data_IF_917818583250
#
_entry.id   IF_917818583250
#
_cell.length_a   1.000
_cell.length_b   1.000
_cell.length_c   1.000
_cell.angle_alpha   90.00
_cell.angle_beta   90.00
_cell.angle_gamma   90.00
#
_symmetry.space_group_name_H-M   'P 1'
#
loop_
_entity.id
_entity.type
_entity.pdbx_description
1 polymer ?
#
# COMPACT_ATOMS: atom_id res chain seq x y z
N UNK A 1 -4.99 27.17 -18.25
CA UNK A 1 -5.17 27.92 -17.33
C UNK A 1 -6.42 28.26 -16.35
N UNK A 2 -7.29 28.06 -16.84
CA UNK A 2 -8.46 28.59 -15.73
C UNK A 2 -8.56 27.48 -14.86
N UNK A 3 -8.14 25.68 -15.05
CA UNK A 3 -8.53 25.08 -14.29
C UNK A 3 -7.15 24.82 -13.38
N UNK A 4 -6.20 24.88 -13.84
CA UNK A 4 -4.77 25.55 -12.74
C UNK A 4 -4.92 26.72 -11.70
N UNK A 5 -5.88 27.67 -12.25
CA UNK A 5 -6.10 28.65 -11.14
C UNK A 5 -7.54 28.25 -10.13
N UNK A 6 -8.27 27.20 -10.63
CA UNK A 6 -9.14 26.29 -9.98
C UNK A 6 -8.82 25.61 -8.79
N UNK A 7 -7.99 24.65 -9.77
CA UNK A 7 -6.78 23.60 -8.42
C UNK A 7 -5.89 24.21 -7.10
N UNK A 8 -5.64 25.46 -7.94
CA UNK A 8 -5.01 26.44 -6.62
C UNK A 8 -5.78 26.88 -5.60
N UNK A 9 -7.22 26.94 -6.07
CA UNK A 9 -7.95 27.61 -5.20
C UNK A 9 -8.20 26.30 -4.55
N UNK A 10 -8.64 25.31 -4.66
CA UNK A 10 -9.11 23.92 -3.82
C UNK A 10 -8.15 23.81 -3.05
N UNK A 11 -6.99 23.66 -3.58
CA UNK A 11 -5.55 23.41 -2.74
C UNK A 11 -5.40 24.47 -1.57
N UNK A 12 -5.51 25.60 -2.05
CA UNK A 12 -5.77 26.39 -0.65
C UNK A 12 -7.07 27.04 -0.02
N UNK A 13 -8.10 26.43 -0.43
CA UNK A 13 -9.40 26.64 0.13
C UNK A 13 -9.74 25.62 0.91
N UNK A 14 -9.37 24.35 0.07
CA UNK A 14 -10.25 22.76 0.90
C UNK A 14 -11.25 22.47 0.23
N UNK A 15 -11.44 23.22 -1.08
CA UNK A 15 -13.33 23.38 -1.76
C UNK A 15 -12.77 21.89 -2.32
N UNK A 16 -13.95 21.06 -2.58
CA UNK A 16 -13.92 19.84 -3.57
C UNK A 16 -13.07 20.18 -5.12
N UNK A 17 -12.35 19.03 -5.49
CA UNK A 17 -11.69 19.77 -6.41
C UNK A 17 -13.09 19.93 -7.10
N UNK A 18 -12.05 20.60 -8.88
CA UNK A 18 -13.03 20.60 -10.09
C UNK A 18 -13.14 19.14 -10.77
N UNK A 19 -14.27 18.75 -11.08
CA UNK A 19 -14.56 17.58 -12.44
C UNK A 19 -13.62 18.30 -13.81
N UNK A 20 -12.49 17.16 -13.91
CA UNK A 20 -11.65 17.40 -14.66
C UNK A 20 -12.07 16.35 -15.72
N UNK A 21 -12.27 14.67 -15.38
CA UNK A 21 -12.53 13.75 -16.08
C UNK A 21 -11.76 12.94 -16.57
N UNK A 22 -11.77 11.66 -16.63
CA UNK A 22 -10.60 10.44 -17.01
C UNK A 22 -9.72 11.35 -18.12
N UNK A 23 -9.61 11.87 -18.89
CA UNK A 23 -8.64 12.37 -19.75
C UNK A 23 -7.64 13.28 -19.26
N UNK A 24 -7.65 13.68 -17.44
CA UNK A 24 -6.59 14.00 -16.47
C UNK A 24 -6.29 13.04 -15.56
N UNK A 25 -5.80 11.96 -16.29
CA UNK A 25 -5.49 10.75 -15.65
C UNK A 25 -4.71 9.97 -17.20
N UNK A 26 -3.35 9.64 -16.18
CA UNK A 26 -2.74 8.66 -17.21
C UNK A 26 -2.62 7.63 -16.09
N UNK A 27 -3.55 6.74 -16.08
CA UNK A 27 -2.95 5.33 -14.81
C UNK A 27 -1.83 4.83 -15.72
N UNK A 28 -1.57 4.09 -14.85
CA UNK A 28 -0.19 3.20 -15.34
C UNK A 28 -0.33 1.86 -16.12
N UNK A 29 -1.83 1.52 -16.43
CA UNK A 29 -2.65 0.77 -16.95
C UNK A 29 -1.77 0.49 -18.31
N UNK A 30 -2.05 1.83 -18.68
CA UNK A 30 -1.31 2.48 -20.10
C UNK A 30 -0.32 2.45 -20.38
N UNK A 31 0.75 1.76 -19.67
CA UNK A 31 2.30 1.37 -19.43
C UNK A 31 2.15 0.07 -19.62
N UNK A 32 1.29 -0.68 -19.25
CA UNK A 32 1.13 -2.25 -18.82
C UNK A 32 0.69 -2.59 -20.01
N UNK A 33 0.12 -1.89 -20.69
CA UNK A 33 -0.43 -2.60 -22.23
C UNK A 33 0.66 -2.64 -23.33
N UNK A 34 2.07 -2.02 -22.57
CA UNK A 34 2.89 -2.50 -23.93
C UNK A 34 4.39 -3.31 -23.15
N UNK A 35 4.27 -3.25 -21.60
CA UNK A 35 5.69 -3.91 -20.77
C UNK A 35 4.33 -3.76 -19.83
N UNK A 36 3.75 -5.30 -19.23
CA UNK A 36 2.86 -5.73 -17.98
C UNK A 36 3.71 -4.88 -16.70
N UNK A 37 4.39 -5.56 -16.74
CA UNK A 37 5.42 -5.08 -15.43
C UNK A 37 7.56 -4.81 -16.14
N UNK A 38 8.04 -4.34 -14.94
CA UNK A 38 9.67 -4.11 -14.91
C UNK A 38 9.97 -4.68 -14.22
N UNK A 39 11.09 -5.48 -14.22
CA UNK A 39 11.68 -5.98 -12.16
C UNK A 39 12.36 -4.74 -11.86
N UNK A 40 12.35 -4.80 -10.86
CA UNK A 40 13.07 -3.51 -9.88
C UNK A 40 14.89 -3.73 -10.04
N UNK A 41 15.22 -2.50 -10.32
CA UNK A 41 16.52 -2.44 -9.75
C UNK A 41 16.81 -1.49 -8.45
N UNK A 42 17.98 -1.33 -8.09
CA UNK A 42 18.43 -0.89 -6.91
C UNK A 42 17.87 0.65 -7.07
N UNK A 43 17.57 1.22 -8.38
CA UNK A 43 17.97 2.85 -8.57
C UNK A 43 16.09 2.59 -8.56
N UNK A 44 15.56 2.02 -8.52
CA UNK A 44 14.03 1.78 -8.75
C UNK A 44 13.27 1.93 -6.94
N UNK A 45 14.77 1.63 -5.87
CA UNK A 45 14.26 1.55 -4.58
C UNK A 45 14.79 3.03 -4.21
N UNK A 46 14.99 4.15 -4.76
CA UNK A 46 15.72 5.41 -4.61
C UNK A 46 14.22 6.11 -3.71
N UNK A 47 14.26 6.65 -2.27
CA UNK A 47 13.71 7.65 -2.21
C UNK A 47 13.54 9.17 -2.82
N UNK A 48 12.51 9.45 -3.48
CA UNK A 48 12.60 10.21 -4.16
C UNK A 48 12.28 12.04 -2.91
N UNK A 49 11.64 12.04 -1.99
CA UNK A 49 11.68 13.04 -1.08
C UNK A 49 11.41 14.28 -1.63
N UNK A 50 10.13 14.05 -2.18
CA UNK A 50 9.93 15.51 -2.81
C UNK A 50 9.80 16.58 -1.64
N UNK A 51 10.02 17.48 -2.45
CA UNK A 51 9.88 19.37 -1.44
C UNK A 51 8.31 19.74 -1.75
N UNK A 52 7.52 19.07 -2.52
CA UNK A 52 6.56 19.16 -2.67
C UNK A 52 5.16 18.77 -1.51
N UNK A 53 4.22 18.66 -2.10
CA UNK A 53 3.27 17.60 -1.44
C UNK A 53 3.38 16.46 -1.79
N UNK A 54 3.41 15.58 -0.55
CA UNK A 54 3.81 14.46 -1.16
C UNK A 54 3.05 13.58 0.78
N UNK A 55 3.36 11.89 0.20
CA UNK A 55 4.12 10.97 1.36
C UNK A 55 4.26 10.24 0.34
N UNK A 56 5.76 9.93 1.07
CA UNK A 56 6.57 8.39 0.44
C UNK A 56 6.64 7.59 1.56
N UNK A 57 6.45 6.50 0.91
CA UNK A 57 6.66 5.42 2.27
C UNK A 57 7.26 4.30 1.96
N UNK A 58 7.96 3.16 2.86
CA UNK A 58 8.66 2.14 2.94
C UNK A 58 7.68 1.24 3.77
N UNK A 59 6.90 0.36 3.39
CA UNK A 59 6.27 -0.69 4.79
C UNK A 59 6.42 -1.99 4.46
N UNK A 60 6.87 -2.62 5.16
CA UNK A 60 7.36 -3.99 5.53
C UNK A 60 6.36 -5.20 6.04
N UNK A 61 5.09 -5.51 5.43
CA UNK A 61 4.63 -6.44 6.20
C UNK A 61 5.04 -7.73 6.77
N UNK A 62 4.79 -8.44 7.40
CA UNK A 62 5.25 -9.47 8.36
C UNK A 62 4.36 -10.59 9.03
N UNK A 63 4.47 -11.75 8.06
CA UNK A 63 3.34 -12.70 8.76
C UNK A 63 4.49 -13.88 8.98
N UNK A 64 4.64 -13.87 10.31
CA UNK A 64 5.23 -14.93 11.00
C UNK A 64 5.20 -15.87 11.11
N UNK A 65 6.17 -17.08 11.24
CA UNK A 65 6.37 -18.84 11.38
C UNK A 65 5.62 -18.95 13.16
N UNK A 66 5.84 -17.75 13.99
CA UNK A 66 5.43 -17.76 15.06
C UNK A 66 3.98 -17.59 15.41
N UNK A 67 3.41 -17.13 14.20
CA UNK A 67 2.18 -16.77 13.95
C UNK A 67 1.27 -15.59 14.28
N UNK A 68 2.43 -14.95 14.18
CA UNK A 68 2.18 -13.18 14.62
C UNK A 68 1.64 -12.15 13.27
N UNK A 69 0.88 -11.44 12.86
CA UNK A 69 1.13 -10.60 11.64
C UNK A 69 1.25 -9.12 12.56
N UNK A 70 2.53 -8.76 11.98
CA UNK A 70 3.41 -7.17 12.21
C UNK A 70 3.46 -6.73 10.70
N UNK A 71 3.36 -4.87 10.86
CA UNK A 71 3.88 -3.97 10.15
C UNK A 71 4.77 -3.40 10.48
N UNK A 72 6.36 -2.46 9.81
CA UNK A 72 6.70 -1.65 10.25
C UNK A 72 6.82 -1.16 8.84
N UNK A 73 7.00 0.51 9.25
CA UNK A 73 6.48 1.83 8.18
C UNK A 73 7.49 3.39 8.74
N UNK A 74 8.33 3.52 7.79
CA UNK A 74 8.49 4.66 7.75
C UNK A 74 8.10 5.37 6.70
N UNK A 75 7.77 6.63 6.84
CA UNK A 75 6.79 7.71 6.48
C UNK A 75 7.76 8.96 6.15
N UNK A 76 7.65 9.22 5.08
CA UNK A 76 8.71 10.94 4.31
C UNK A 76 7.17 11.54 3.73
N UNK A 77 6.58 12.67 4.81
CA UNK A 77 5.55 13.73 4.41
C UNK A 77 6.46 15.01 3.99
N UNK A 78 5.86 15.51 3.03
CA UNK A 78 5.71 16.70 2.60
C UNK A 78 4.63 17.40 2.85
N UNK A 79 4.45 18.09 4.13
CA UNK A 79 2.79 18.93 3.66
C UNK A 79 3.16 20.50 3.00
N UNK A 80 2.37 20.30 1.70
CA UNK A 80 2.11 21.79 0.84
C UNK A 80 3.94 22.29 0.44
N UNK A 81 4.78 22.02 0.82
CA UNK A 81 6.28 22.09 0.27
C UNK A 81 6.45 23.29 1.85
N UNK A 82 5.83 23.51 2.51
CA UNK A 82 6.36 24.14 3.61
C UNK A 82 6.91 23.28 4.82
N UNK A 83 6.57 22.29 4.92
CA UNK A 83 7.19 20.81 6.02
C UNK A 83 7.03 19.60 6.37
N UNK A 84 8.50 19.39 6.00
CA UNK A 84 8.57 17.99 6.01
C UNK A 84 8.40 17.29 7.34
N UNK A 85 7.91 16.51 7.98
CA UNK A 85 7.40 15.57 9.02
C UNK A 85 7.99 14.03 8.36
N UNK A 86 8.31 13.17 9.55
CA UNK A 86 8.86 11.99 9.18
C UNK A 86 8.12 11.32 10.64
N UNK A 87 7.51 9.94 9.61
CA UNK A 87 7.14 9.07 11.18
C UNK A 87 7.68 7.91 10.62
N UNK A 88 8.22 6.84 11.80
CA UNK A 88 8.57 5.20 12.46
C UNK A 88 7.00 4.79 12.71
N UNK A 89 5.81 4.04 12.44
CA UNK A 89 5.16 2.74 13.13
C UNK A 89 5.38 1.54 13.04
N UNK A 90 5.51 0.90 14.24
CA UNK A 90 5.13 -0.54 14.45
C UNK A 90 4.05 -0.93 14.80
N UNK A 91 3.41 -1.95 14.11
CA UNK A 91 1.98 -2.43 14.40
C UNK A 91 2.56 -4.08 14.92
N UNK A 92 2.13 -4.64 15.74
CA UNK A 92 1.36 -6.27 15.99
C UNK A 92 0.26 -6.85 15.98
N UNK A 93 -0.45 -7.35 15.66
CA UNK A 93 -1.93 -7.34 15.62
C UNK A 93 -1.84 -8.31 16.36
N UNK A 94 -2.84 -8.24 17.84
CA UNK A 94 -3.44 -9.22 18.12
C UNK A 94 -4.78 -9.99 18.13
N UNK A 95 -4.11 -11.75 17.47
CA UNK A 95 -4.70 -12.23 17.04
C UNK A 95 -5.65 -13.59 17.54
N UNK A 96 -5.01 -13.19 19.11
CA UNK A 96 -5.43 -14.32 19.90
C UNK A 96 -7.18 -14.07 20.65
N UNK A 97 -8.22 -13.38 20.19
CA UNK A 97 -8.86 -12.89 20.37
C UNK A 97 -9.62 -12.86 21.77
N UNK A 98 -8.53 -12.61 22.75
CA UNK A 98 -8.35 -12.54 24.30
C UNK A 98 -8.83 -11.00 24.61
N UNK A 99 -9.08 -10.04 23.68
CA UNK A 99 -10.15 -8.67 23.79
C UNK A 99 -8.74 -8.03 24.32
N UNK A 100 -7.55 -8.13 23.95
CA UNK A 100 -6.18 -7.33 24.56
C UNK A 100 -5.85 -6.27 23.05
N UNK A 101 -5.74 -4.68 22.97
CA UNK A 101 -5.34 -3.88 22.05
C UNK A 101 -4.17 -4.95 21.24
N UNK A 102 -4.25 -4.47 19.64
CA UNK A 102 -3.25 -4.45 19.39
C UNK A 102 -1.66 -3.10 19.46
N UNK A 103 -1.11 -3.99 19.39
CA UNK A 103 0.35 -2.92 19.67
C UNK A 103 0.57 -2.21 18.61
N UNK A 104 0.15 -0.83 18.73
CA UNK A 104 0.01 0.19 17.66
C UNK A 104 0.97 1.59 18.27
N UNK A 105 2.37 1.88 17.71
CA UNK A 105 3.42 2.61 17.86
C UNK A 105 3.24 3.53 16.63
N UNK A 106 2.86 5.12 16.68
CA UNK A 106 3.61 5.30 15.60
C UNK A 106 4.33 7.19 16.56
N UNK A 107 5.72 6.93 15.62
CA UNK A 107 7.00 7.52 16.25
C UNK A 107 7.00 8.98 15.50
N UNK A 108 6.78 9.89 15.74
CA UNK A 108 7.77 11.19 14.73
C UNK A 108 9.38 10.97 14.86
N UNK A 109 9.67 11.17 13.68
CA UNK A 109 11.38 11.12 13.76
C UNK A 109 11.87 12.21 13.78
N UNK A 110 12.58 12.73 14.35
CA UNK A 110 13.77 13.56 14.44
C UNK A 110 15.11 13.68 12.91
N UNK A 111 15.74 14.60 12.89
CA UNK A 111 17.09 14.81 12.11
C UNK A 111 16.99 13.45 10.87
N UNK A 112 16.12 13.62 10.42
CA UNK A 112 15.97 12.85 9.00
C UNK A 112 16.85 13.24 7.84
N UNK A 113 17.72 12.11 7.74
CA UNK A 113 18.67 12.35 6.26
C UNK A 113 18.24 11.01 5.54
N UNK A 114 18.96 11.08 4.17
CA UNK A 114 19.25 10.40 3.60
C UNK A 114 20.49 9.47 2.83
N UNK A 115 20.89 8.47 2.92
CA UNK A 115 22.36 8.20 2.29
C UNK A 115 22.24 8.67 0.93
N UNK A 116 24.14 9.17 0.17
CA UNK A 116 24.22 9.89 -1.21
C UNK A 116 23.64 9.76 -2.11
N UNK A 117 23.30 7.81 -1.97
CA UNK A 117 22.65 7.60 -2.81
C UNK A 117 20.75 7.68 -2.78
N UNK A 118 20.24 8.04 -2.60
CA UNK A 118 18.49 7.51 -1.66
C UNK A 118 18.09 6.54 -1.80
N UNK A 119 19.00 5.41 -1.27
CA UNK A 119 18.26 3.88 -0.80
C UNK A 119 18.40 3.63 0.72
N UNK A 120 19.23 4.40 1.01
CA UNK A 120 19.12 4.39 2.81
C UNK A 120 18.37 5.84 3.55
N UNK A 121 17.25 5.37 4.60
CA UNK A 121 16.97 6.65 5.63
C UNK A 121 17.21 6.67 6.73
N UNK A 122 17.68 7.68 7.41
CA UNK A 122 18.13 7.71 8.56
C UNK A 122 17.52 9.04 9.42
N UNK A 123 17.21 8.89 10.49
CA UNK A 123 16.68 9.84 11.70
C UNK A 123 17.31 9.14 12.82
N UNK A 124 17.24 10.15 13.95
CA UNK A 124 17.49 9.79 15.43
C UNK A 124 17.05 8.81 15.85
N UNK A 125 17.76 7.88 16.32
CA UNK A 125 17.46 6.36 16.73
C UNK A 125 16.47 5.16 15.90
N UNK A 126 16.31 5.68 14.38
CA UNK A 126 15.78 4.84 13.09
C UNK A 126 17.11 5.17 12.06
N UNK A 127 16.81 3.32 11.32
CA UNK A 127 17.68 3.53 10.17
C UNK A 127 17.12 2.50 9.44
N UNK A 128 16.30 2.63 8.28
CA UNK A 128 16.12 1.92 7.30
C UNK A 128 17.27 2.07 5.93
N UNK A 129 18.02 0.35 5.95
CA UNK A 129 18.93 0.68 4.91
C UNK A 129 19.08 -0.78 3.76
N UNK A 130 19.19 0.17 2.60
CA UNK A 130 19.10 -1.43 1.34
C UNK A 130 20.72 -1.56 1.31
N UNK A 131 20.62 -3.09 0.89
CA UNK A 131 21.94 -3.65 1.00
C UNK A 131 22.42 -2.98 -0.30
N UNK A 132 24.14 -2.75 -0.33
CA UNK A 132 24.37 -2.60 -1.66
C UNK A 132 24.06 -3.38 -3.00
N UNK A 133 24.01 -4.40 -2.97
CA UNK A 133 23.43 -5.49 -4.12
C UNK A 133 22.10 -5.39 -4.12
N UNK A 134 21.37 -4.27 -3.58
CA UNK A 134 19.73 -3.78 -3.63
C UNK A 134 18.76 -5.51 -3.18
N UNK A 135 19.32 -6.84 -2.26
CA UNK A 135 18.78 -8.10 -2.39
C UNK A 135 17.87 -7.98 -0.57
N UNK A 136 18.32 -6.80 0.25
CA UNK A 136 18.08 -6.79 1.48
C UNK A 136 18.00 -5.82 2.02
N UNK A 137 17.01 -5.03 3.17
CA UNK A 137 17.11 -4.34 4.19
C UNK A 137 16.89 -4.70 5.28
N UNK A 138 17.79 -4.02 5.95
CA UNK A 138 18.18 -3.78 7.26
C UNK A 138 17.38 -2.43 8.29
N UNK A 139 16.50 -2.66 9.41
CA UNK A 139 15.35 -1.71 9.77
C UNK A 139 16.07 -2.18 11.40
N UNK A 140 16.27 -1.01 11.37
CA UNK A 140 16.52 -0.66 12.92
C UNK A 140 15.76 0.58 13.76
N UNK A 141 14.77 0.14 15.12
CA UNK A 141 14.32 1.46 15.58
C UNK A 141 14.14 1.00 16.84
N UNK A 142 14.53 2.29 17.50
CA UNK A 142 14.37 2.19 19.33
C UNK A 142 13.19 3.38 19.53
N UNK A 143 13.08 4.05 18.72
CA UNK A 143 12.08 5.34 18.82
C UNK A 143 10.63 5.09 19.77
N UNK A 144 10.63 4.15 20.32
CA UNK A 144 9.73 3.26 21.01
C UNK A 144 9.67 2.45 21.23
N UNK A 145 9.99 2.58 23.23
CA UNK A 145 10.18 1.38 24.14
C UNK A 145 9.60 0.81 23.86
N UNK A 146 7.73 0.90 23.40
CA UNK A 146 7.42 -0.64 23.14
C UNK A 146 7.32 -1.35 22.01
N UNK A 147 8.34 -0.76 21.36
CA UNK A 147 8.87 -1.64 20.28
C UNK A 147 10.13 -1.68 19.67
N UNK A 148 11.16 -1.78 19.73
CA UNK A 148 12.35 -1.92 19.32
C UNK A 148 12.18 -3.02 18.18
N UNK A 149 12.96 -2.23 17.38
CA UNK A 149 12.96 -2.86 15.94
C UNK A 149 14.25 -3.67 15.99
N UNK A 150 14.60 -5.14 15.37
CA UNK A 150 15.71 -5.14 14.29
C UNK A 150 15.36 -6.15 13.32
N UNK A 151 15.34 -5.72 12.22
CA UNK A 151 14.95 -6.61 11.30
C UNK A 151 15.66 -7.03 10.08
N UNK A 152 15.74 -7.90 9.98
CA UNK A 152 16.32 -7.87 8.04
C UNK A 152 15.30 -8.42 7.00
N UNK A 153 14.85 -8.06 5.96
CA UNK A 153 14.18 -8.16 5.13
C UNK A 153 14.72 -8.88 3.55
N UNK A 154 14.62 -9.99 3.33
CA UNK A 154 15.56 -9.97 1.70
C UNK A 154 14.89 -10.88 1.07
N UNK A 155 14.54 -10.23 -0.23
CA UNK A 155 13.78 -10.44 -1.25
C UNK A 155 14.29 -12.04 -1.57
N UNK A 156 13.16 -12.86 -2.06
CA UNK A 156 13.33 -14.34 -2.68
C UNK A 156 13.23 -14.64 -4.09
N UNK A 157 12.12 -13.59 -4.33
CA UNK A 157 11.89 -13.01 -5.54
C UNK A 157 12.14 -11.66 -6.20
N UNK A 158 12.07 -11.70 -7.67
CA UNK A 158 12.63 -10.38 -8.60
C UNK A 158 11.71 -9.03 -7.93
N UNK A 159 11.66 -8.07 -7.35
CA UNK A 159 11.09 -7.02 -7.22
C UNK A 159 10.23 -6.58 -7.71
N UNK A 160 9.01 -5.90 -8.32
CA UNK A 160 8.33 -5.27 -9.67
C UNK A 160 7.86 -3.89 -9.49
N UNK A 161 7.69 -3.19 -10.43
CA UNK A 161 6.23 -2.49 -10.77
C UNK A 161 5.63 -2.21 -12.12
N UNK A 162 4.73 -2.46 -12.00
CA UNK A 162 3.85 -2.20 -12.91
C UNK A 162 4.17 -1.19 -14.51
N UNK A 163 3.67 -1.47 -15.33
CA UNK A 163 4.06 -0.92 -16.53
C UNK A 163 5.97 -0.86 -16.56
N UNK A 164 6.46 0.57 -17.20
CA UNK A 164 7.84 1.31 -17.28
C UNK A 164 8.41 1.83 -15.67
N UNK A 165 7.45 2.56 -15.46
CA UNK A 165 7.77 2.99 -14.23
C UNK A 165 7.09 3.23 -12.74
N UNK A 166 5.60 2.24 -13.24
CA UNK A 166 5.01 2.11 -12.00
C UNK A 166 4.00 3.27 -11.37
N UNK A 167 4.46 3.96 -12.54
CA UNK A 167 3.44 6.04 -12.16
C UNK A 167 2.13 5.89 -12.62
N UNK A 168 0.94 6.17 -11.86
CA UNK A 168 0.06 7.19 -12.48
C UNK A 168 0.19 8.78 -12.26
N UNK A 169 -0.17 9.36 -13.53
CA UNK A 169 0.18 10.66 -13.40
C UNK A 169 -1.32 11.01 -13.33
N UNK A 170 -1.52 12.86 -12.61
CA UNK A 170 -2.92 13.47 -12.23
C UNK A 170 -2.10 15.07 -12.98
N UNK A 171 -3.35 15.29 -13.85
CA UNK A 171 -3.03 16.12 -14.54
C UNK A 171 -3.87 16.29 -16.09
N UNK A 172 -4.40 17.55 -16.65
CA UNK A 172 -4.80 18.14 -17.81
C UNK A 172 -3.66 18.15 -18.96
N UNK A 173 -2.34 18.54 -17.77
CA UNK A 173 -1.50 18.65 -19.05
C UNK A 173 -0.52 17.61 -18.28
N UNK A 174 -0.54 16.04 -19.30
CA UNK A 174 0.58 15.00 -18.52
C UNK A 174 2.10 15.23 -18.90
N UNK A 175 2.37 16.05 -19.74
CA UNK A 175 3.87 16.19 -19.89
C UNK A 175 4.53 17.54 -18.81
N UNK A 176 3.43 17.92 -18.02
CA UNK A 176 4.07 18.78 -16.79
C UNK A 176 2.64 18.80 -15.77
N UNK A 177 2.46 17.03 -15.11
CA UNK A 177 1.16 16.73 -13.87
C UNK A 177 1.75 17.30 -13.11
N UNK A 178 0.43 17.70 -12.22
CA UNK A 178 0.49 18.43 -10.86
C UNK A 178 0.38 16.97 -9.84
N UNK A 179 0.31 16.08 -10.02
CA UNK A 179 0.28 14.89 -9.10
C UNK A 179 1.35 13.35 -9.77
N UNK A 180 1.14 12.90 -9.07
CA UNK A 180 1.47 10.83 -9.78
C UNK A 180 1.72 10.12 -7.69
N UNK A 181 1.10 8.84 -8.44
CA UNK A 181 1.07 7.62 -7.36
C UNK A 181 2.08 7.01 -8.15
N UNK A 182 3.04 6.13 -7.33
CA UNK A 182 3.77 5.44 -7.70
C UNK A 182 3.91 4.00 -6.60
N UNK A 183 3.93 2.67 -7.01
CA UNK A 183 4.29 1.92 -6.69
C UNK A 183 4.82 1.00 -7.02
N UNK A 184 5.98 0.39 -6.04
CA UNK A 184 6.88 -0.79 -6.34
C UNK A 184 7.17 -1.86 -5.22
N UNK A 185 7.05 -2.78 -5.66
CA UNK A 185 7.22 -4.42 -4.59
C UNK A 185 7.94 -5.29 -4.47
N UNK A 186 8.45 -5.82 -3.51
CA UNK A 186 8.76 -7.40 -3.36
C UNK A 186 7.51 -8.38 -2.87
N UNK A 187 7.13 -8.86 -3.53
CA UNK A 187 6.03 -9.81 -3.48
C UNK A 187 6.46 -10.47 -2.26
N UNK A 188 7.38 -11.34 -2.21
CA UNK A 188 7.79 -12.03 -1.93
C UNK A 188 9.04 -12.12 -1.01
N UNK A 189 9.27 -12.28 0.11
CA UNK A 189 10.51 -11.56 0.91
C UNK A 189 10.31 -12.95 2.11
N UNK A 190 11.98 -13.11 2.70
CA UNK A 190 12.57 -13.62 4.23
C UNK A 190 12.15 -12.69 5.28
N UNK A 191 11.56 -12.62 6.16
CA UNK A 191 12.04 -11.66 7.45
C UNK A 191 12.54 -12.44 8.51
N UNK A 192 13.45 -11.73 9.27
CA UNK A 192 14.19 -12.16 9.96
C UNK A 192 14.77 -11.57 11.60
N UNK A 193 14.89 -11.60 12.38
CA UNK A 193 15.07 -10.70 13.43
C UNK A 193 13.87 -10.61 14.95
N UNK A 194 13.92 -9.81 15.43
CA UNK A 194 13.15 -9.60 16.36
C UNK A 194 12.11 -7.91 16.57
N UNK A 195 11.27 -7.87 17.40
CA UNK A 195 10.39 -6.54 17.46
C UNK A 195 10.08 -7.44 19.26
N UNK A 196 10.97 -6.08 20.32
CA UNK A 196 10.89 -6.13 21.30
C UNK A 196 9.80 -5.62 21.85
N UNK A 197 9.34 -6.04 22.37
CA UNK A 197 8.04 -5.55 23.67
C UNK A 197 7.82 -5.76 24.74
N UNK A 198 6.93 -5.12 25.69
CA UNK A 198 6.85 -4.86 27.18
C UNK A 198 6.80 -6.69 27.72
N UNK A 199 5.81 -7.48 26.73
CA UNK A 199 5.15 -9.00 27.36
C UNK A 199 6.19 -10.03 26.11
N UNK A 200 8.03 -9.40 26.10
CA UNK A 200 8.84 -10.49 25.49
C UNK A 200 8.98 -9.94 24.18
N UNK A 201 9.90 -10.31 23.54
CA UNK A 201 10.58 -10.41 22.03
C UNK A 201 9.71 -11.35 21.47
N UNK A 202 9.21 -10.89 20.12
CA UNK A 202 8.37 -11.47 19.17
C UNK A 202 9.46 -12.13 18.65
N UNK A 203 9.78 -13.17 17.67
CA UNK A 203 10.61 -13.82 16.52
C UNK A 203 9.77 -13.02 15.20
N UNK A 204 9.96 -12.18 14.22
CA UNK A 204 9.73 -11.99 13.12
C UNK A 204 10.03 -13.02 11.65
N UNK A 205 10.98 -14.12 11.90
CA UNK A 205 10.96 -15.03 11.07
C UNK A 205 9.84 -15.18 10.76
N UNK A 206 9.69 -14.82 9.03
CA UNK A 206 8.60 -15.92 8.32
C UNK A 206 8.54 -14.84 7.36
N UNK A 207 7.16 -14.79 6.42
CA UNK A 207 7.40 -14.22 5.06
C UNK A 207 7.18 -12.93 5.12
N UNK A 208 7.23 -11.90 3.97
CA UNK A 208 7.14 -10.60 3.92
C UNK A 208 7.25 -9.93 2.75
N UNK A 209 6.22 -9.23 3.05
CA UNK A 209 6.21 -8.30 1.57
C UNK A 209 6.31 -6.50 2.13
N UNK A 210 7.58 -5.94 0.73
CA UNK A 210 7.62 -4.60 0.79
C UNK A 210 7.18 -3.78 -0.21
N UNK A 211 6.74 -3.29 -0.16
CA UNK A 211 5.79 -1.35 -0.75
C UNK A 211 7.25 -0.10 -0.20
N UNK A 212 7.30 -0.07 -1.51
CA UNK A 212 7.62 1.50 -1.82
C UNK A 212 6.74 1.99 -2.53
N UNK A 213 6.15 3.16 -2.32
CA UNK A 213 4.89 3.81 -2.68
C UNK A 213 4.93 5.23 -2.21
N UNK A 214 4.83 6.18 -3.09
CA UNK A 214 5.15 7.38 -3.52
C UNK A 214 3.83 8.09 -3.87
N UNK A 215 2.80 8.94 -3.42
CA UNK A 215 2.05 9.93 -3.46
C UNK A 215 2.58 11.05 -3.55
N UNK A 216 3.15 12.00 -4.97
CA UNK A 216 3.19 13.13 -5.12
C UNK A 216 1.90 14.31 -5.08
N UNK A 217 0.89 13.99 -3.92
CA UNK A 217 -0.47 14.80 -4.00
C UNK A 217 -0.73 14.26 -2.40
N UNK A 218 -1.97 15.32 -2.73
CA UNK A 218 -3.01 15.02 -0.78
C UNK A 218 -3.63 13.54 -1.40
N UNK A 219 -3.75 13.04 -0.26
CA UNK A 219 -4.24 11.59 -0.18
C UNK A 219 -5.93 11.78 -0.64
N UNK A 220 -6.56 12.52 -0.59
CA UNK A 220 -7.78 12.48 -0.76
C UNK A 220 -8.42 13.18 -2.27
N UNK A 221 -7.02 14.32 -3.14
CA UNK A 221 -7.59 14.05 -4.46
C UNK A 221 -6.58 12.85 -5.17
N UNK A 222 -5.83 11.70 -4.97
CA UNK A 222 -5.36 10.66 -5.53
C UNK A 222 -6.55 9.82 -5.78
N UNK A 223 -7.36 9.19 -4.60
CA UNK A 223 -8.34 8.12 -4.42
C UNK A 223 -8.95 8.87 -3.76
N UNK A 224 -10.44 7.91 -3.44
CA UNK A 224 -11.53 8.24 -3.29
C UNK A 224 -11.76 6.50 -2.02
N UNK A 225 -11.24 5.41 -2.96
CA UNK A 225 -11.54 4.25 -2.20
C UNK A 225 -9.64 3.84 -2.72
N UNK A 226 -9.62 2.67 -2.19
CA UNK A 226 -8.45 1.93 -1.81
C UNK A 226 -8.24 0.29 -1.51
N UNK A 227 -8.14 -0.23 -2.23
CA UNK A 227 -8.28 -1.99 -1.65
C UNK A 227 -6.39 -2.86 -1.84
N UNK A 228 -6.50 -3.22 -0.86
CA UNK A 228 -4.69 -4.00 -0.54
C UNK A 228 -5.17 -5.29 -0.17
N UNK A 229 -4.67 -6.15 -0.80
CA UNK A 229 -4.51 -7.37 -0.33
C UNK A 229 -2.68 -8.22 -0.68
N UNK A 230 -2.57 -8.65 0.82
CA UNK A 230 -1.43 -9.86 0.60
C UNK A 230 -1.80 -10.95 1.06
N UNK A 231 -1.06 -11.92 0.13
CA UNK A 231 -1.29 -13.01 0.31
C UNK A 231 0.05 -13.98 0.37
N UNK A 232 -0.18 -14.76 1.27
CA UNK A 232 1.21 -15.53 1.57
C UNK A 232 0.89 -16.94 1.55
N UNK A 233 1.48 -17.87 0.81
CA UNK A 233 1.29 -19.56 0.83
C UNK A 233 2.75 -19.96 0.86
N UNK A 234 2.17 -21.49 1.19
CA UNK A 234 3.67 -21.81 1.24
C UNK A 234 4.67 -22.02 -0.03
N UNK A 235 4.38 -21.64 -1.37
CA UNK A 235 5.32 -21.69 -2.89
C UNK A 235 5.17 -20.46 -3.64
N UNK A 236 3.32 -19.95 -3.34
CA UNK A 236 3.06 -18.17 -4.25
C UNK A 236 2.64 -17.42 -3.10
N UNK A 237 2.92 -16.26 -3.66
CA UNK A 237 2.33 -14.87 -2.99
C UNK A 237 1.68 -14.36 -4.12
N UNK A 238 0.61 -13.53 -3.71
CA UNK A 238 -0.14 -12.14 -4.36
C UNK A 238 -0.47 -11.34 -4.05
N UNK A 239 -0.52 -10.42 -4.51
CA UNK A 239 -0.41 -9.02 -3.85
C UNK A 239 -1.48 -8.10 -5.09
N UNK A 240 -2.25 -7.63 -4.82
CA UNK A 240 -3.66 -6.42 -5.24
C UNK A 240 -3.50 -5.69 -4.84
N UNK A 241 -3.68 -4.43 -5.57
CA UNK A 241 -3.68 -2.95 -5.09
C UNK A 241 -4.65 -2.10 -5.93
N UNK A 242 -6.16 -2.15 -5.77
CA UNK A 242 -6.79 -1.42 -6.69
C UNK A 242 -7.28 -0.69 -5.71
N UNK A 243 -7.39 0.98 -6.35
CA UNK A 243 -7.88 2.27 -6.22
C UNK A 243 -8.79 2.86 -7.41
N UNK A 244 -9.54 3.66 -6.59
CA UNK A 244 -10.66 4.42 -7.62
C UNK A 244 -10.47 5.77 -6.88
N UNK A 245 -10.08 6.48 -8.03
CA UNK A 245 -9.81 7.96 -8.02
C UNK A 245 -11.24 8.76 -7.58
N UNK A 246 -11.39 10.02 -6.84
CA UNK A 246 -12.57 10.98 -6.94
C UNK A 246 -12.86 11.05 -8.42
N UNK A 247 -14.27 12.08 -8.30
CA UNK A 247 -15.09 11.97 -9.13
C UNK A 247 -14.05 12.85 -10.20
N UNK A 248 -13.33 13.63 -10.09
CA UNK A 248 -12.24 14.87 -10.59
C UNK A 248 -11.75 14.35 -11.68
N UNK A 249 -11.59 13.02 -11.54
CA UNK A 249 -10.62 12.20 -12.22
C UNK A 249 -11.59 10.60 -12.92
N UNK A 250 -12.78 11.04 -12.86
CA UNK A 250 -13.80 10.17 -13.63
C UNK A 250 -14.10 8.86 -12.66
N UNK A 251 -13.71 9.12 -11.68
CA UNK A 251 -13.80 7.45 -11.06
C UNK A 251 -13.26 6.67 -11.50
N UNK A 252 -11.79 6.81 -11.91
CA UNK A 252 -10.75 5.81 -12.75
C UNK A 252 -10.69 4.71 -11.43
N UNK A 253 -11.02 3.31 -12.19
CA UNK A 253 -9.60 2.60 -11.46
C UNK A 253 -8.81 2.21 -11.87
N UNK A 254 -7.81 2.05 -11.07
CA UNK A 254 -6.52 2.00 -11.03
C UNK A 254 -6.14 0.64 -10.70
N UNK A 255 -5.44 -0.15 -11.18
CA UNK A 255 -5.15 -1.81 -10.24
C UNK A 255 -3.70 -2.31 -10.63
N UNK A 256 -3.03 -2.55 -9.86
CA UNK A 256 -1.45 -3.04 -9.95
C UNK A 256 -1.64 -4.49 -9.08
N UNK A 257 -1.33 -5.73 -9.55
CA UNK A 257 -0.92 -6.89 -8.93
C UNK A 257 0.17 -7.43 -9.56
N UNK A 258 0.40 -8.75 -8.48
CA UNK A 258 1.35 -10.08 -9.15
C UNK A 258 0.88 -11.29 -8.56
N UNK A 259 1.68 -12.02 -9.03
CA UNK A 259 1.84 -13.31 -8.19
C UNK A 259 3.06 -13.62 -8.38
N UNK A 260 3.82 -14.84 -7.38
CA UNK A 260 5.32 -14.92 -7.57
C UNK A 260 5.01 -15.97 -7.02
N UNK A 261 6.51 -16.68 -6.97
CA UNK A 261 6.75 -17.89 -6.28
C UNK A 261 8.85 -17.41 -5.98
N UNK A 262 9.52 -18.25 -4.90
CA UNK A 262 10.61 -17.95 -5.13
C UNK A 262 11.40 -17.81 -5.95
N UNK A 263 12.39 -17.02 -6.52
CA UNK A 263 13.22 -16.77 -7.64
C UNK A 263 12.58 -16.31 -8.98
N UNK A 264 11.23 -15.88 -8.83
CA UNK A 264 10.03 -15.95 -9.94
C UNK A 264 9.11 -14.94 -9.88
N UNK A 265 8.54 -13.74 -10.63
CA UNK A 265 7.60 -13.48 -11.10
C UNK A 265 6.66 -14.14 -11.81
N UNK A 266 5.79 -15.35 -11.73
CA UNK A 266 4.93 -15.75 -12.11
C UNK A 266 3.96 -14.54 -13.24
N UNK A 267 3.44 -13.92 -12.86
CA UNK A 267 2.89 -13.16 -14.03
C UNK A 267 3.05 -11.38 -12.56
N UNK A 268 2.75 -10.53 -13.39
CA UNK A 268 2.30 -8.70 -12.66
C UNK A 268 1.65 -7.62 -14.04
N UNK A 269 0.89 -6.69 -13.31
CA UNK A 269 0.63 -5.91 -14.53
C UNK A 269 -0.61 -4.80 -13.82
N UNK A 270 -1.65 -5.18 -14.48
CA UNK A 270 -2.46 -3.96 -14.34
C UNK A 270 -4.16 -4.44 -14.74
N UNK A 271 -4.54 -5.81 -15.23
CA UNK A 271 -5.67 -6.73 -15.24
C UNK A 271 -6.13 -7.49 -14.39
N UNK A 272 -6.04 -6.90 -12.73
CA UNK A 272 -6.92 -7.59 -12.08
C UNK A 272 -8.02 -6.78 -11.24
N UNK A 273 -8.38 -7.85 -10.42
CA UNK A 273 -9.80 -6.45 -9.92
C UNK A 273 -10.04 -7.47 -8.60
N UNK A 274 -10.68 -6.24 -7.87
CA UNK A 274 -11.35 -6.54 -6.38
C UNK A 274 -12.86 -6.23 -6.45
N UNK A 275 -13.57 -6.78 -5.93
CA UNK A 275 -14.72 -7.15 -6.23
C UNK A 275 -15.23 -7.57 -4.75
N UNK A 276 -15.98 -5.93 -3.94
CA UNK A 276 -16.74 -6.20 -2.88
C UNK A 276 -18.05 -6.95 -3.07
N UNK A 277 -18.12 -8.20 -2.77
CA UNK A 277 -19.30 -9.36 -3.00
C UNK A 277 -20.71 -9.41 -1.72
N UNK A 278 -19.88 -8.74 -1.05
CA UNK A 278 -21.03 -8.60 0.31
C UNK A 278 -20.17 -7.49 1.07
N UNK A 279 -21.17 -6.45 1.78
CA UNK A 279 -20.77 -5.21 2.30
C UNK A 279 -21.90 -5.35 3.71
N UNK A 280 -21.91 -4.52 4.79
CA UNK A 280 -22.02 -4.15 5.82
C UNK A 280 -21.74 -2.70 5.81
N UNK A 281 -23.31 -1.88 6.29
CA UNK A 281 -22.86 -0.77 6.87
C UNK A 281 -22.00 -0.65 8.53
N UNK A 282 -21.08 0.17 8.57
CA UNK A 282 -20.51 0.69 9.32
C UNK A 282 -21.08 1.67 10.46
N UNK A 283 -22.26 1.10 11.87
CA UNK A 283 -22.32 2.25 12.76
C UNK A 283 -21.63 3.23 13.23
N UNK A 284 -20.88 3.64 12.83
CA UNK A 284 -19.83 4.53 13.19
C UNK A 284 -19.26 5.39 12.21
N UNK A 285 -19.40 5.13 11.41
CA UNK A 285 -19.25 6.39 9.91
C UNK A 285 -20.06 6.26 8.87
N UNK A 286 -20.57 5.17 8.60
CA UNK A 286 -21.71 4.64 7.22
C UNK A 286 -21.02 4.26 6.18
N UNK A 287 -20.07 3.60 6.27
CA UNK A 287 -19.08 3.53 5.06
C UNK A 287 -19.80 1.97 4.87
N UNK A 288 -19.48 1.31 3.73
CA UNK A 288 -20.10 0.12 3.33
C UNK A 288 -18.93 -0.99 3.62
N UNK A 289 -18.77 -1.32 4.90
CA UNK A 289 -17.20 -2.20 4.60
C UNK A 289 -17.69 -3.41 4.19
N UNK A 290 -16.40 -3.95 3.54
CA UNK A 290 -16.50 -5.33 3.00
C UNK A 290 -16.84 -6.75 3.84
N UNK A 291 -17.56 -7.66 3.57
CA UNK A 291 -17.58 -8.83 4.68
C UNK A 291 -17.54 -10.05 3.54
N UNK A 292 -17.44 -9.78 2.57
CA UNK A 292 -16.60 -11.08 1.21
C UNK A 292 -16.10 -10.07 0.28
N UNK A 293 -14.95 -11.20 -0.58
CA UNK A 293 -14.31 -10.26 -1.39
C UNK A 293 -14.14 -11.84 -2.67
N UNK A 294 -14.03 -10.85 -3.56
CA UNK A 294 -13.71 -11.92 -4.98
C UNK A 294 -12.79 -10.83 -5.30
N UNK A 295 -11.87 -11.42 -5.68
CA UNK A 295 -9.98 -11.13 -6.04
C UNK A 295 -9.63 -12.59 -7.15
N UNK A 296 -9.43 -11.58 -7.98
CA UNK A 296 -9.02 -11.85 -9.58
C UNK A 296 -7.71 -11.31 -10.71
N UNK A 297 -6.58 -12.19 -10.85
CA UNK A 297 -5.51 -11.55 -11.87
C UNK A 297 -5.70 -12.59 -13.12
N UNK A 298 -5.32 -11.49 -13.63
CA UNK A 298 -4.74 -12.20 -15.16
C UNK A 298 -3.68 -11.35 -15.91
N UNK A 299 -2.90 -11.85 -16.59
CA UNK A 299 -1.58 -11.88 -17.39
C UNK A 299 -1.23 -13.30 -18.24
N UNK A 300 0.16 -12.53 -18.46
CA UNK A 300 1.04 -13.90 -18.77
C UNK A 300 2.27 -13.83 -18.30
N UNK A 301 2.46 -15.08 -18.33
CA UNK A 301 4.17 -16.13 -17.60
C UNK A 301 5.33 -14.85 -18.86
N UNK A 302 6.52 -15.24 -18.18
CA UNK A 302 7.79 -14.23 -19.38
C UNK A 302 7.98 -15.76 -20.57
N UNK A 303 7.39 -16.80 -20.17
CA UNK A 303 7.36 -17.90 -21.79
C UNK A 303 5.97 -17.42 -22.54
N UNK A 304 5.48 -16.84 -21.97
CA UNK A 304 4.20 -16.27 -22.81
C UNK A 304 2.57 -17.34 -22.62
N UNK A 305 2.65 -17.93 -21.13
CA UNK A 305 1.59 -18.53 -21.16
C UNK A 305 0.62 -17.61 -20.55
N UNK A 306 -0.67 -17.93 -20.33
CA UNK A 306 -1.71 -17.26 -19.94
C UNK A 306 -1.78 -17.54 -18.96
N UNK A 307 -1.88 -16.78 -17.96
CA UNK A 307 -2.10 -16.89 -16.21
C UNK A 307 -4.08 -16.25 -15.80
N UNK A 308 -4.36 -17.19 -15.78
CA UNK A 308 -5.39 -16.71 -15.12
C UNK A 308 -5.52 -17.48 -13.38
N UNK A 309 -5.60 -16.21 -12.04
CA UNK A 309 -6.09 -16.73 -11.23
C UNK A 309 -7.06 -15.83 -10.19
N UNK A 310 -7.70 -16.38 -9.12
CA UNK A 310 -8.96 -15.97 -8.34
C UNK A 310 -8.75 -16.54 -6.68
N UNK A 311 -9.03 -16.17 -6.50
CA UNK A 311 -9.51 -15.95 -4.36
C UNK A 311 -10.91 -15.22 -4.43
N UNK A 312 -11.74 -16.39 -3.74
CA UNK A 312 -13.07 -15.81 -3.12
C UNK A 312 -13.23 -16.16 -1.61
N UNK A 313 -13.52 -14.92 -0.46
CA UNK A 313 -13.69 -15.30 0.92
C UNK A 313 -14.11 -14.49 1.56
N UNK A 314 -14.89 -14.72 2.75
CA UNK A 314 -14.71 -13.50 3.64
C UNK A 314 -13.92 -13.56 4.45
N UNK A 315 -14.23 -11.90 5.21
CA UNK A 315 -12.77 -11.07 5.44
C UNK A 315 -13.43 -11.25 7.16
N UNK A 316 -14.02 -12.12 7.54
CA UNK A 316 -14.74 -12.40 8.87
C UNK A 316 -14.69 -11.28 9.57
N UNK A 317 -14.75 -11.74 10.97
CA UNK A 317 -14.19 -9.97 11.82
C UNK A 317 -13.12 -9.13 11.36
N UNK A 318 -13.20 -7.79 11.44
CA UNK A 318 -12.01 -6.80 10.83
C UNK A 318 -11.03 -7.24 12.10
N UNK A 319 -9.72 -7.04 12.11
CA UNK A 319 -8.54 -6.93 12.89
C UNK A 319 -9.15 -5.36 13.53
N UNK A 320 -8.93 -4.16 12.79
CA UNK A 320 -9.15 -3.10 13.48
C UNK A 320 -9.77 -2.53 12.46
N UNK A 321 -10.11 -1.05 12.68
CA UNK A 321 -10.40 0.12 11.60
C UNK A 321 -9.77 1.11 12.59
N UNK A 322 -9.19 2.24 11.67
CA UNK A 322 -8.63 3.02 12.18
C UNK A 322 -9.50 4.34 11.36
N UNK A 323 -9.33 5.35 12.46
CA UNK A 323 -9.83 6.62 11.96
C UNK A 323 -8.53 7.24 11.76
N UNK A 324 -8.40 7.66 10.10
CA UNK A 324 -7.27 8.37 9.82
C UNK A 324 -7.33 9.82 10.36
N UNK A 325 -7.75 10.26 10.58
CA UNK A 325 -7.95 11.70 10.79
C UNK A 325 -7.76 11.86 12.20
N UNK A 326 -8.32 10.89 13.22
CA UNK A 326 -7.73 10.85 14.72
C UNK A 326 -6.13 10.81 14.91
N UNK A 327 -5.45 9.63 13.64
CA UNK A 327 -3.60 9.64 13.70
C UNK A 327 -3.09 10.64 13.35
N UNK A 328 -3.67 11.52 12.49
CA UNK A 328 -3.27 12.60 11.84
C UNK A 328 -3.01 13.87 13.03
N UNK A 329 -1.30 14.37 12.73
CA UNK A 329 -1.25 15.12 13.86
C UNK A 329 -2.15 16.23 13.40
N UNK A 330 -2.11 16.85 14.82
CA UNK A 330 -2.85 18.18 15.15
C UNK A 330 -2.80 19.48 14.00
N UNK A 331 -1.40 19.83 13.41
CA UNK A 331 -1.63 20.92 12.36
C UNK A 331 -1.68 20.43 11.06
N UNK A 332 -1.80 19.32 11.07
CA UNK A 332 -1.77 18.72 9.46
C UNK A 332 -3.10 18.86 9.83
N UNK A 333 -3.97 18.60 10.82
CA UNK A 333 -5.44 18.50 11.22
C UNK A 333 -6.38 19.65 10.64
N UNK A 334 -5.67 21.06 10.42
CA UNK A 334 -5.87 22.21 9.98
C UNK A 334 -5.62 22.68 8.78
N UNK A 335 -4.93 21.63 7.85
CA UNK A 335 -5.13 21.83 6.28
C UNK A 335 -6.21 20.91 5.85
N UNK A 336 -5.89 19.84 6.31
CA UNK A 336 -7.27 18.93 6.17
C UNK A 336 -8.75 19.19 6.54
N UNK A 337 -9.20 20.06 7.70
CA UNK A 337 -10.13 20.24 8.33
C UNK A 337 -11.16 21.36 7.46
N UNK A 338 -10.13 21.75 5.87
CA UNK A 338 -10.91 22.85 4.96
C UNK A 338 -11.27 21.37 4.07
N UNK A 339 -10.81 20.53 3.96
CA UNK A 339 -11.70 18.87 2.95
C UNK A 339 -13.11 18.47 3.67
N UNK A 340 -13.86 19.56 2.74
CA UNK A 340 -15.71 19.23 2.75
C UNK A 340 -15.91 18.20 2.16
N UNK A 341 -16.61 16.71 3.59
CA UNK A 341 -16.72 15.73 2.78
C UNK A 341 -16.01 14.47 2.77
N UNK A 342 -14.74 14.69 3.61
CA UNK A 342 -13.80 13.11 3.19
C UNK A 342 -13.75 12.31 5.19
N UNK A 343 -14.48 11.58 4.59
CA UNK A 343 -13.91 9.98 6.20
C UNK A 343 -13.09 9.07 5.74
N UNK A 344 -11.69 9.48 6.42
CA UNK A 344 -10.78 8.52 5.88
C UNK A 344 -10.84 7.31 6.82
N UNK A 345 -11.51 6.28 6.74
CA UNK A 345 -10.71 5.00 7.58
C UNK A 345 -10.40 3.90 6.82
N UNK A 346 -9.62 2.98 7.29
CA UNK A 346 -8.55 1.87 7.05
C UNK A 346 -9.34 0.60 7.42
N UNK A 347 -9.89 -0.11 7.29
CA UNK A 347 -10.53 -1.59 7.52
C UNK A 347 -9.05 -2.84 7.72
N UNK A 348 -9.38 -2.99 8.79
CA UNK A 348 -7.88 -4.09 8.53
C UNK A 348 -8.35 -5.31 8.88
N UNK A 349 -8.12 -6.69 7.55
CA UNK A 349 -8.79 -8.28 8.15
C UNK A 349 -7.72 -9.25 7.98
N UNK A 350 -7.36 -10.21 8.39
CA UNK A 350 -7.01 -11.37 8.60
C UNK A 350 -7.81 -12.42 8.57
N UNK A 351 -8.39 -13.25 7.60
CA UNK A 351 -9.58 -14.61 7.75
C UNK A 351 -9.02 -15.57 8.18
N UNK A 352 -9.51 -16.24 9.19
CA UNK A 352 -8.42 -17.15 9.99
C UNK A 352 -9.13 -18.44 9.85
N UNK A 353 -10.55 -18.71 9.68
CA UNK A 353 -11.39 -19.65 9.89
C UNK A 353 -11.96 -19.97 8.37
N UNK A 354 -12.00 -19.64 7.44
CA UNK A 354 -12.34 -19.27 5.58
C UNK A 354 -11.43 -19.88 5.11
N UNK A 355 -10.12 -19.72 5.62
CA UNK A 355 -8.78 -20.71 5.00
C UNK A 355 -8.52 -20.11 3.54
N UNK A 356 -7.91 -18.72 3.38
CA UNK A 356 -8.34 -17.68 1.69
C UNK A 356 -7.51 -19.12 1.21
N UNK A 357 -7.71 -19.16 0.05
CA UNK A 357 -6.93 -19.95 -1.27
C UNK A 357 -6.68 -19.39 -2.43
N UNK A 358 -5.76 -19.81 -3.10
CA UNK A 358 -5.58 -19.18 -4.19
C UNK A 358 -5.77 -19.97 -5.01
N UNK A 359 -6.23 -19.69 -6.47
CA UNK A 359 -6.33 -20.92 -7.30
C UNK A 359 -5.74 -20.12 -8.91
N UNK A 360 -4.95 -21.38 -9.28
CA UNK A 360 -4.18 -20.45 -10.16
C UNK A 360 -4.12 -21.36 -11.43
N UNK A 361 -4.43 -20.98 -12.50
CA UNK A 361 -4.09 -21.47 -14.14
C UNK A 361 -2.88 -21.07 -14.92
N UNK A 362 -2.06 -21.63 -14.94
CA UNK A 362 -0.82 -21.57 -16.60
C UNK A 362 -1.35 -22.36 -16.75
N UNK A 363 -1.50 -21.31 -18.41
CA UNK A 363 -1.93 -22.59 -19.86
C UNK A 363 -2.97 -23.45 -19.25
N UNK A 364 -2.15 -24.40 -20.32
CA UNK A 364 -3.20 -26.12 -19.99
C UNK A 364 -2.82 -26.41 -18.70
N UNK A 365 -1.38 -26.60 -18.09
CA UNK A 365 -0.98 -27.06 -16.69
C UNK A 365 -2.41 -27.59 -15.80
N UNK A 366 -2.44 -28.35 -15.24
CA UNK A 366 -3.70 -28.43 -14.24
C UNK A 366 -3.52 -27.10 -12.87
N UNK A 367 -4.95 -26.70 -12.84
CA UNK A 367 -5.12 -25.35 -11.48
C UNK A 367 -3.91 -26.06 -10.54
N UNK A 368 -2.98 -24.66 -10.02
CA UNK A 368 -2.91 -25.19 -8.51
C UNK A 368 -3.93 -24.49 -7.70
N UNK A 369 -4.02 -25.19 -6.62
CA UNK A 369 -4.83 -24.53 -5.46
C UNK A 369 -3.88 -24.52 -4.12
N UNK A 370 -3.34 -23.93 -3.55
CA UNK A 370 -2.99 -23.02 -2.56
C UNK A 370 -3.42 -22.50 -1.20
N UNK A 371 -3.80 -22.86 -0.32
CA UNK A 371 -4.10 -21.99 1.40
C UNK A 371 -2.77 -21.11 1.55
N UNK A 372 -3.33 -20.12 2.27
CA UNK A 372 -2.04 -19.48 3.02
C UNK A 372 -2.71 -18.13 3.63
N UNK A 373 -2.09 -17.38 4.26
CA UNK A 373 -2.21 -16.18 4.83
C UNK A 373 -2.88 -15.28 4.18
N UNK A 374 -4.05 -14.39 4.03
CA UNK A 374 -4.17 -13.29 3.51
C UNK A 374 -4.15 -12.23 4.33
N UNK A 375 -3.68 -10.96 4.70
CA UNK A 375 -3.65 -9.30 5.08
C UNK A 375 -4.22 -8.76 3.87
N UNK A 376 -5.37 -8.29 4.64
CA UNK A 376 -6.05 -7.10 3.47
C UNK A 376 -6.82 -5.79 4.12
N UNK A 377 -6.51 -4.89 3.48
CA UNK A 377 -6.80 -3.55 3.61
C UNK A 377 -8.28 -3.11 2.65
N UNK A 378 -9.23 -2.57 3.22
CA UNK A 378 -10.23 -2.10 2.36
C UNK A 378 -10.45 -0.11 3.18
N UNK A 379 -10.01 0.74 2.36
CA UNK A 379 -9.82 1.90 2.54
C UNK A 379 -11.30 3.19 2.10
N UNK A 380 -11.54 3.70 2.57
CA UNK A 380 -12.75 4.47 2.07
C UNK A 380 -12.25 5.99 2.52
N UNK A 381 -12.05 7.10 2.09
CA UNK A 381 -12.14 8.47 1.84
C UNK A 381 -13.20 9.78 1.71
N UNK A 382 -13.80 9.15 0.47
CA UNK A 382 -14.32 10.17 0.22
C UNK A 382 -15.76 9.25 -0.84
N UNK A 383 -16.85 9.31 -1.19
CA UNK A 383 -17.88 9.14 -1.73
C UNK A 383 -17.71 9.37 -3.45
N UNK A 384 -17.38 8.31 -4.12
CA UNK A 384 -16.77 8.02 -5.36
C UNK A 384 -18.21 7.77 -6.30
N UNK A 385 -19.45 8.17 -6.00
CA UNK A 385 -20.93 7.55 -6.70
C UNK A 385 -21.53 9.54 -6.79
N UNK A 386 -20.65 10.52 -6.34
CA UNK A 386 -21.41 11.83 -5.98
C UNK A 386 -21.18 12.66 -7.39
N UNK A 387 -20.97 12.05 -8.61
CA UNK A 387 -20.78 12.97 -9.85
C UNK A 387 -21.97 12.54 -10.87
N UNK A 388 -23.32 12.43 -10.45
CA UNK A 388 -24.42 12.36 -11.31
C UNK A 388 -25.05 13.43 -9.83
N UNK A 389 -24.79 15.34 -10.22
CA UNK A 389 -25.76 15.75 -9.89
C UNK A 389 -25.50 16.76 -10.77
#
# INVERSE_FOLDING_TARGET
>A
MFNWAKQQLANVAGTQEPIYGPTAIKSVAQEAATASYTELTRDDLKWRAMTSTCVETQVFYMTTDSGHLAFVQVIYSNVAGIRTTCQFNTKVFNLKDDGKPHLWCTTPLNNHSFSDDMTAFYADDCAVELSEDGTSYSIKSMTDERAIVNIKVTRTTPGFQAGKTGTTLFGTDLSDPWGSMRHAFWPRCQAEGTIATPDGPIDVKGRCMFIHALQGMKPHHAAASWNFVDFQGPTHSAVLMEYITPPSYGSTTVSVGAIAKDGEIVMAGCSNHIEHVETRSDSENDWKEPTKVKLTWSGVTKDGKKVEASMETEYETRLDRIDVMAEVPGFVKKFAAATAGTKPYIYQYMPRKTSPTLKLKLGEEPEITETGAMFCEATFITDSTTGEQ
#
